data_IF_473213441547
#
_entry.id   IF_473213441547
#
_cell.length_a   1.000
_cell.length_b   1.000
_cell.length_c   1.000
_cell.angle_alpha   90.00
_cell.angle_beta   90.00
_cell.angle_gamma   90.00
#
_symmetry.space_group_name_H-M   'P 1'
#
loop_
_entity.id
_entity.type
_entity.pdbx_description
1 polymer ?
#
# COMPACT_ATOMS: atom_id res chain seq x y z
N UNK A 1 21.70 -15.42 11.63
CA UNK A 1 20.42 -15.41 11.80
C UNK A 1 19.51 -15.41 10.31
N UNK A 2 19.06 -16.48 10.41
CA UNK A 2 18.10 -16.73 9.10
C UNK A 2 17.25 -16.17 8.89
N UNK A 3 17.59 -15.25 7.78
CA UNK A 3 16.86 -13.69 7.71
C UNK A 3 15.72 -14.66 6.47
N UNK A 4 14.15 -15.20 7.36
CA UNK A 4 13.28 -15.43 6.98
C UNK A 4 12.78 -14.91 5.63
N UNK A 5 13.24 -15.07 4.53
CA UNK A 5 12.79 -14.61 3.46
C UNK A 5 11.48 -14.94 2.82
N UNK A 6 10.67 -14.32 3.37
CA UNK A 6 8.83 -14.23 2.87
C UNK A 6 9.03 -14.77 1.49
N UNK A 7 8.28 -15.84 0.59
CA UNK A 7 8.21 -16.70 -0.11
C UNK A 7 7.64 -15.40 -1.34
N UNK A 8 6.37 -14.34 -0.57
CA UNK A 8 5.97 -13.54 -1.12
C UNK A 8 7.06 -12.19 -1.08
N UNK A 9 7.25 -11.70 -2.34
CA UNK A 9 8.09 -10.64 -2.59
C UNK A 9 6.77 -9.26 -2.83
N UNK A 10 5.60 -9.58 -3.11
CA UNK A 10 4.79 -8.40 -3.73
C UNK A 10 3.37 -9.06 -3.32
N UNK A 11 2.71 -8.10 -2.71
CA UNK A 11 1.35 -8.12 -2.06
C UNK A 11 0.20 -7.35 -3.06
N UNK A 12 -0.56 -7.25 -3.64
CA UNK A 12 -1.77 -6.66 -4.33
C UNK A 12 -2.95 -6.52 -3.18
N UNK A 13 -3.07 -5.07 -2.93
CA UNK A 13 -3.93 -5.09 -2.22
C UNK A 13 -5.18 -4.24 -2.79
N UNK A 14 -6.29 -4.16 -2.70
CA UNK A 14 -7.61 -4.17 -3.48
C UNK A 14 -8.08 -3.56 -2.30
N UNK A 15 -8.54 -1.70 -1.94
CA UNK A 15 -9.07 -0.97 -0.97
C UNK A 15 -9.72 0.03 -1.64
N UNK A 16 -10.69 0.25 -1.13
CA UNK A 16 -11.60 1.30 -1.64
C UNK A 16 -10.94 2.82 -1.79
N UNK A 17 -11.14 3.77 -2.79
CA UNK A 17 -10.63 4.99 -2.51
C UNK A 17 -11.02 5.92 -1.85
N UNK A 18 -12.43 5.68 -1.03
CA UNK A 18 -12.72 6.06 0.26
C UNK A 18 -12.27 5.94 1.51
N UNK A 19 -11.99 7.03 2.44
CA UNK A 19 -11.25 6.41 4.24
C UNK A 19 -12.29 5.30 4.39
N UNK A 20 -13.43 5.24 4.48
CA UNK A 20 -14.12 4.46 4.99
C UNK A 20 -15.00 5.12 6.11
N UNK A 21 -16.19 5.07 6.65
CA UNK A 21 -17.07 5.46 7.24
C UNK A 21 -16.16 5.11 9.22
N UNK A 22 -15.56 4.53 8.85
CA UNK A 22 -15.14 3.58 10.49
C UNK A 22 -13.76 3.76 10.62
N UNK A 23 -13.19 4.18 11.68
CA UNK A 23 -11.74 4.12 12.28
C UNK A 23 -11.28 2.66 12.20
N UNK A 24 -11.90 1.52 12.18
CA UNK A 24 -11.65 0.24 11.83
C UNK A 24 -10.88 -0.26 10.42
N UNK A 25 -11.57 0.52 9.79
CA UNK A 25 -10.68 0.45 8.49
C UNK A 25 -9.21 0.74 8.61
N UNK A 26 -9.20 2.12 8.68
CA UNK A 26 -7.48 2.94 8.97
C UNK A 26 -6.86 2.27 9.89
N UNK A 27 -7.29 1.94 11.15
CA UNK A 27 -6.28 0.77 11.84
C UNK A 27 -5.84 -0.39 11.20
N UNK A 28 -6.91 -1.42 10.21
CA UNK A 28 -6.61 -2.27 9.50
C UNK A 28 -5.50 -2.18 8.37
N UNK A 29 -5.63 -0.91 7.84
CA UNK A 29 -4.66 -1.00 6.88
C UNK A 29 -3.46 -0.67 7.30
N UNK A 30 -3.11 0.38 8.36
CA UNK A 30 -2.02 0.75 8.94
C UNK A 30 -1.24 -0.99 9.37
N UNK A 31 -2.19 -1.68 10.40
CA UNK A 31 -1.63 -3.44 10.67
C UNK A 31 -0.85 -3.83 9.79
N UNK A 32 -2.10 -3.90 8.79
CA UNK A 32 -1.10 -4.52 7.03
C UNK A 32 -0.12 -3.88 6.74
N UNK A 33 -0.30 -2.85 6.46
CA UNK A 33 1.20 -2.17 5.78
C UNK A 33 2.40 -2.31 7.00
N UNK A 34 2.36 -2.11 8.20
CA UNK A 34 2.89 -2.73 9.64
C UNK A 34 4.04 -4.32 8.88
N UNK A 35 2.72 -5.00 8.69
CA UNK A 35 3.44 -6.27 8.53
C UNK A 35 3.82 -6.51 7.56
N UNK A 36 3.62 -6.16 6.26
CA UNK A 36 4.43 -5.70 4.71
C UNK A 36 5.76 -5.33 5.13
N UNK A 37 5.77 -4.20 6.09
CA UNK A 37 7.36 -3.58 6.05
C UNK A 37 7.85 -4.69 6.78
N UNK A 38 7.73 -5.01 7.87
CA UNK A 38 8.08 -6.31 9.11
C UNK A 38 8.30 -7.71 8.17
N UNK A 39 7.90 -8.05 7.05
CA UNK A 39 7.83 -9.20 6.37
C UNK A 39 9.12 -9.35 5.45
N UNK A 40 9.41 -7.93 5.19
CA UNK A 40 10.46 -6.98 3.79
C UNK A 40 9.45 -7.72 2.68
N UNK A 41 8.19 -7.03 2.51
CA UNK A 41 6.57 -7.56 1.52
C UNK A 41 6.79 -6.17 1.14
N UNK A 42 7.00 -6.30 -0.65
CA UNK A 42 6.34 -4.73 -1.63
C UNK A 42 5.20 -4.88 -1.28
N UNK A 43 3.84 -3.17 -1.68
CA UNK A 43 3.15 -3.00 -1.87
C UNK A 43 3.22 -3.17 -3.02
N UNK A 44 1.70 -3.70 -4.03
CA UNK A 44 1.30 -3.19 -5.33
C UNK A 44 -0.11 -2.99 -5.03
N UNK A 45 -0.71 -1.76 -5.37
CA UNK A 45 -1.80 -1.11 -5.51
C UNK A 45 -2.69 -0.52 -6.54
N UNK A 46 -4.02 -0.05 -6.44
CA UNK A 46 -4.52 0.50 -7.90
C UNK A 46 -3.99 1.81 -7.94
N UNK A 47 -2.95 2.76 -7.01
CA UNK A 47 -2.25 3.94 -7.12
C UNK A 47 -2.94 5.26 -7.23
N UNK A 48 -4.54 5.23 -6.10
CA UNK A 48 -4.99 5.69 -5.57
C UNK A 48 -4.31 6.73 -4.80
N UNK A 49 -4.11 8.20 -4.65
CA UNK A 49 -3.37 8.67 -3.44
C UNK A 49 -4.66 9.41 -2.18
N UNK A 50 -5.82 9.02 -2.47
CA UNK A 50 -6.63 9.80 -1.44
C UNK A 50 -7.38 8.56 -0.57
N UNK A 51 -8.22 8.45 0.74
CA UNK A 51 -8.15 7.39 1.35
C UNK A 51 -7.52 6.35 2.02
N UNK A 52 -7.86 5.29 2.28
CA UNK A 52 -7.29 4.18 2.84
C UNK A 52 -5.86 3.63 1.98
N UNK A 53 -6.29 3.66 0.37
CA UNK A 53 -4.70 3.52 -0.46
C UNK A 53 -3.70 4.44 -0.32
N UNK A 54 -4.07 6.16 0.09
CA UNK A 54 -2.90 6.98 0.50
C UNK A 54 -2.16 6.60 1.75
N UNK A 55 -2.71 6.11 2.45
CA UNK A 55 -2.63 5.70 3.94
C UNK A 55 -1.42 4.43 3.76
N UNK A 56 -2.21 3.46 3.55
CA UNK A 56 -1.24 2.26 3.15
C UNK A 56 -0.17 2.23 2.03
N UNK A 57 -0.12 3.31 1.44
CA UNK A 57 0.76 3.68 0.48
C UNK A 57 1.88 4.31 1.06
N UNK A 58 1.72 5.13 2.10
CA UNK A 58 2.60 5.74 3.19
C UNK A 58 3.22 4.95 3.87
N UNK A 59 2.55 4.70 4.90
CA UNK A 59 2.77 4.07 5.93
C UNK A 59 3.96 2.44 5.09
N UNK A 60 3.40 1.81 4.14
CA UNK A 60 4.64 0.90 3.53
C UNK A 60 5.90 1.48 3.23
N UNK A 61 5.77 2.92 2.57
CA UNK A 61 6.86 3.40 2.03
C UNK A 61 7.87 4.28 3.14
N UNK A 62 7.24 5.02 4.47
CA UNK A 62 7.86 4.90 5.45
C UNK A 62 9.00 3.97 6.03
N UNK A 63 8.14 3.31 5.83
CA UNK A 63 8.64 1.50 6.78
C UNK A 63 9.81 0.92 5.30
N UNK A 64 10.21 1.91 4.41
CA UNK A 64 11.47 1.62 3.34
C UNK A 64 11.17 0.63 2.68
N UNK A 65 9.86 0.27 2.30
CA UNK A 65 9.68 -1.01 1.02
C UNK A 65 8.90 -0.31 0.11
N UNK A 66 9.03 -0.83 -1.49
CA UNK A 66 8.45 -0.06 -2.68
C UNK A 66 6.96 -0.64 -2.53
N UNK A 67 6.66 0.46 -3.27
CA UNK A 67 4.92 0.48 -3.57
C UNK A 67 4.96 1.07 -5.16
N UNK A 68 4.30 0.25 -5.53
CA UNK A 68 3.85 0.20 -6.89
C UNK A 68 2.14 0.41 -7.05
N UNK A 69 1.99 1.36 -7.64
CA UNK A 69 0.62 1.87 -7.95
C UNK A 69 0.27 1.86 -9.85
N UNK A 70 -1.01 1.10 -10.03
CA UNK A 70 -1.29 1.41 -10.87
C UNK A 70 -2.20 1.81 -11.05
N UNK A 71 -2.49 3.06 -12.05
CA UNK A 71 -3.46 3.87 -12.51
C UNK A 71 -3.94 3.69 -13.74
N UNK A 72 -4.85 3.17 -14.00
CA UNK A 72 -5.66 3.30 -15.32
C UNK A 72 -5.90 4.52 -16.13
N UNK A 73 -5.32 4.85 -17.51
CA UNK A 73 -5.55 6.25 -18.42
C UNK A 73 -7.25 7.08 -18.12
N UNK A 74 -7.85 6.21 -18.33
CA UNK A 74 -9.29 6.71 -18.36
C UNK A 74 -9.94 7.24 -17.09
N UNK A 75 -8.85 6.92 -15.78
CA UNK A 75 -8.63 7.80 -14.69
C UNK A 75 -7.77 9.14 -14.69
N UNK A 76 -7.94 10.21 -15.97
CA UNK A 76 -6.84 11.01 -15.71
C UNK A 76 -7.34 12.29 -15.31
N UNK A 77 -7.52 12.47 -14.07
CA UNK A 77 -7.29 13.30 -13.12
C UNK A 77 -6.39 12.90 -11.74
N UNK A 78 -5.02 13.07 -11.88
CA UNK A 78 -4.07 13.25 -10.55
C UNK A 78 -3.72 11.90 -10.35
N UNK A 79 -1.95 11.97 -10.01
CA UNK A 79 -1.11 11.38 -9.68
C UNK A 79 -0.92 10.23 -10.00
N UNK A 80 0.48 10.01 -10.87
CA UNK A 80 1.15 8.46 -11.18
C UNK A 80 2.21 8.95 -9.62
N UNK A 81 1.77 8.24 -8.94
CA UNK A 81 2.61 7.66 -7.42
C UNK A 81 3.83 6.80 -8.03
N UNK A 82 4.69 6.88 -8.35
CA UNK A 82 6.22 6.25 -8.56
C UNK A 82 6.83 6.73 -7.23
N UNK A 83 7.21 5.57 -5.88
CA UNK A 83 8.22 5.77 -5.37
C UNK A 83 9.16 4.36 -5.76
N UNK A 84 10.58 4.78 -5.92
CA UNK A 84 11.38 4.52 -5.98
C UNK A 84 11.95 3.48 -4.87
#
# INVERSE_FOLDING_TARGET
MEETKSRFRRICVFCGSSSGKKATYHDAALQLAHQLVERKIDLVYGGGSVGLMGLISQAVHDGGRHVLGYLFRLSLQISIIYTY
#
